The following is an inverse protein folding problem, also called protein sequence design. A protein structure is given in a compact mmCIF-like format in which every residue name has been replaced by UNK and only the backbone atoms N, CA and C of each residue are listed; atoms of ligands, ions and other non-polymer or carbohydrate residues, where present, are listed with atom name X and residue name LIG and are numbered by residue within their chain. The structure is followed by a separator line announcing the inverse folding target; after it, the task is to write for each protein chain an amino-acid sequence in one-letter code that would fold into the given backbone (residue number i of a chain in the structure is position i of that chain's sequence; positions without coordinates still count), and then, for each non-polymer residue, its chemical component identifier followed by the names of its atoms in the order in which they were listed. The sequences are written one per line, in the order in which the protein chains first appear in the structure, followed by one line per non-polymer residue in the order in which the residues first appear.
data_IF_908088316288
#
_entry.id   IF_908088316288
#
_cell.length_a   1.000
_cell.length_b   1.000
_cell.length_c   1.000
_cell.angle_alpha   90.00
_cell.angle_beta   90.00
_cell.angle_gamma   90.00
#
_symmetry.space_group_name_H-M   'P 1'
#
loop_
_entity.id
_entity.type
_entity.pdbx_description
1 polymer ?
#
# COMPACT_ATOMS: atom_id res chain seq x y z
N UNK A 12 1.95 10.17 -0.86
CA UNK A 12 2.88 9.00 -0.91
C UNK A 12 4.32 9.47 -0.70
N UNK A 13 5.24 8.54 -0.70
CA UNK A 13 6.67 8.91 -0.52
C UNK A 13 7.57 8.00 -1.38
N UNK A 14 8.81 8.42 -1.59
CA UNK A 14 9.76 7.63 -2.39
C UNK A 14 10.02 6.26 -1.75
N UNK A 15 9.65 6.12 -0.50
CA UNK A 15 9.89 4.82 0.19
C UNK A 15 8.63 3.95 0.18
N UNK A 16 7.56 4.47 -0.35
CA UNK A 16 6.30 3.67 -0.39
C UNK A 16 6.47 2.45 -1.31
N UNK A 17 7.18 2.64 -2.39
CA UNK A 17 7.39 1.51 -3.34
C UNK A 17 8.21 0.41 -2.67
N UNK A 18 9.29 0.79 -2.05
CA UNK A 18 10.16 -0.22 -1.38
C UNK A 18 9.47 -0.74 -0.10
N UNK A 19 8.44 -0.06 0.31
CA UNK A 19 7.71 -0.51 1.54
C UNK A 19 7.04 -1.86 1.30
N UNK A 20 6.63 -2.08 0.08
CA UNK A 20 5.96 -3.38 -0.24
C UNK A 20 7.00 -4.47 -0.47
N UNK A 21 8.15 -4.08 -0.95
CA UNK A 21 9.22 -5.09 -1.20
C UNK A 21 10.06 -5.29 0.07
N UNK A 22 9.82 -4.47 1.05
CA UNK A 22 10.59 -4.61 2.32
C UNK A 22 9.89 -5.61 3.26
N UNK A 23 8.60 -5.48 3.37
CA UNK A 23 7.84 -6.42 4.26
C UNK A 23 7.23 -7.55 3.43
N UNK A 24 7.47 -7.52 2.15
CA UNK A 24 6.90 -8.59 1.27
C UNK A 24 5.40 -8.74 1.53
N UNK A 25 4.61 -7.99 0.80
CA UNK A 25 3.14 -8.08 0.98
C UNK A 25 2.43 -7.93 -0.37
N UNK A 26 1.41 -8.72 -0.57
CA UNK A 26 0.66 -8.65 -1.86
C UNK A 26 -0.44 -7.59 -1.77
N UNK A 27 -0.26 -6.51 -2.47
CA UNK A 27 -1.29 -5.43 -2.44
C UNK A 27 -2.62 -5.95 -2.99
N UNK A 28 -2.56 -7.05 -3.68
CA UNK A 28 -3.81 -7.63 -4.26
C UNK A 28 -4.80 -7.98 -3.15
N UNK A 29 -4.27 -8.28 -1.99
CA UNK A 29 -5.17 -8.64 -0.85
C UNK A 29 -5.63 -7.37 -0.12
N UNK A 30 -4.99 -6.28 -0.42
CA UNK A 30 -5.37 -5.00 0.25
C UNK A 30 -6.31 -4.19 -0.66
N UNK A 31 -7.23 -3.50 -0.05
CA UNK A 31 -8.19 -2.68 -0.86
C UNK A 31 -7.69 -1.24 -0.97
N UNK A 32 -7.51 -0.78 -2.18
CA UNK A 32 -7.02 0.62 -2.36
C UNK A 32 -8.21 1.56 -2.59
N UNK A 33 -8.80 2.01 -1.51
CA UNK A 33 -9.96 2.94 -1.64
C UNK A 33 -9.47 4.36 -1.95
N UNK A 34 -8.38 4.44 -2.66
CA UNK A 34 -7.84 5.79 -3.00
C UNK A 34 -8.84 6.56 -3.87
N UNK A 35 -8.51 7.78 -4.18
CA UNK A 35 -9.43 8.60 -5.02
C UNK A 35 -9.49 8.03 -6.44
N UNK A 36 -10.24 6.97 -6.60
CA UNK A 36 -10.37 6.34 -7.95
C UNK A 36 -9.96 4.86 -7.89
N UNK A 37 -9.85 4.35 -6.69
CA UNK A 37 -9.46 2.92 -6.54
C UNK A 37 -7.93 2.79 -6.54
N UNK A 38 -7.27 3.80 -6.05
CA UNK A 38 -5.78 3.75 -6.01
C UNK A 38 -5.31 3.23 -4.65
N UNK A 39 -4.08 2.79 -4.60
CA UNK A 39 -3.54 2.27 -3.31
C UNK A 39 -2.76 3.36 -2.57
N UNK A 40 -3.28 3.79 -1.46
CA UNK A 40 -2.58 4.86 -0.68
C UNK A 40 -1.74 4.23 0.43
N UNK A 41 -1.32 5.04 1.36
CA UNK A 41 -0.50 4.51 2.49
C UNK A 41 -1.39 4.18 3.69
N UNK A 42 -2.50 4.85 3.78
CA UNK A 42 -3.43 4.58 4.92
C UNK A 42 -4.14 3.23 4.73
N UNK A 43 -3.85 2.59 3.63
CA UNK A 43 -4.49 1.27 3.36
C UNK A 43 -3.55 0.12 3.76
N UNK A 44 -2.35 0.17 3.26
CA UNK A 44 -1.37 -0.91 3.60
C UNK A 44 -0.95 -0.80 5.07
N UNK A 45 -0.90 0.41 5.57
CA UNK A 45 -0.50 0.59 7.00
C UNK A 45 -1.40 -0.25 7.91
N UNK A 46 -2.69 -0.04 7.81
CA UNK A 46 -3.63 -0.82 8.67
C UNK A 46 -3.27 -2.31 8.63
N UNK A 47 -2.77 -2.75 7.51
CA UNK A 47 -2.40 -4.19 7.39
C UNK A 47 -1.13 -4.47 8.19
N UNK A 48 -0.21 -3.55 8.15
CA UNK A 48 1.06 -3.75 8.90
C UNK A 48 0.80 -3.75 10.41
#
# INVERSE_FOLDING_TARGET
YASLEEQNNDALSPAIRRLLAEHNLDASAIKGTGVGGRLTREDVEKHLAKA
#
